data_IF_045801156130
#
_entry.id   IF_045801156130
#
_cell.length_a   1.000
_cell.length_b   1.000
_cell.length_c   1.000
_cell.angle_alpha   90.00
_cell.angle_beta   90.00
_cell.angle_gamma   90.00
#
_symmetry.space_group_name_H-M   'P 1'
#
loop_
_entity.id
_entity.type
_entity.pdbx_description
1 polymer ?
#
# COMPACT_ATOMS: atom_id res chain seq x y z
N UNK A 1 34.07 -36.60 15.95
CA UNK A 1 32.89 -36.13 15.95
C UNK A 1 33.15 -35.38 16.86
N UNK A 2 33.01 -33.95 17.06
CA UNK A 2 32.34 -33.25 18.76
C UNK A 2 30.70 -32.86 18.40
N UNK A 3 30.24 -32.77 19.44
CA UNK A 3 28.44 -32.74 19.47
C UNK A 3 28.61 -31.17 19.82
N UNK A 4 27.57 -30.36 18.78
CA UNK A 4 26.59 -29.07 19.10
C UNK A 4 25.97 -29.02 20.02
N UNK A 5 26.20 -27.72 20.78
CA UNK A 5 25.40 -27.89 22.25
C UNK A 5 23.62 -27.49 21.45
N UNK A 6 22.96 -28.45 21.86
CA UNK A 6 21.56 -27.44 21.59
C UNK A 6 21.21 -25.69 21.83
N UNK A 7 20.42 -25.21 20.69
CA UNK A 7 19.79 -23.81 20.66
C UNK A 7 18.57 -23.56 21.80
N UNK A 8 18.10 -23.31 22.21
CA UNK A 8 17.28 -23.09 23.32
C UNK A 8 15.67 -22.37 22.54
N UNK A 9 14.90 -23.50 22.30
CA UNK A 9 13.31 -23.33 21.81
C UNK A 9 12.85 -22.29 22.63
N UNK A 10 12.99 -21.07 21.79
CA UNK A 10 12.15 -19.44 22.07
C UNK A 10 10.91 -19.84 21.15
N UNK A 11 9.24 -20.09 21.22
CA UNK A 11 8.53 -20.33 20.78
C UNK A 11 8.07 -18.37 20.40
N UNK A 12 8.13 -17.73 19.53
CA UNK A 12 8.05 -16.25 19.43
C UNK A 12 7.00 -16.46 19.02
N UNK A 13 6.08 -15.88 20.17
CA UNK A 13 4.48 -15.78 19.63
C UNK A 13 4.57 -14.30 18.52
N UNK A 14 3.76 -14.80 17.51
CA UNK A 14 3.11 -13.62 16.46
C UNK A 14 2.48 -13.00 17.33
N UNK A 15 3.13 -11.73 17.91
CA UNK A 15 2.06 -10.44 18.57
C UNK A 15 1.51 -9.71 17.62
N UNK A 16 0.43 -9.90 17.14
CA UNK A 16 -0.72 -9.43 16.23
C UNK A 16 -0.22 -7.85 16.70
N UNK A 17 0.16 -6.49 15.51
CA UNK A 17 -0.20 -5.15 15.54
C UNK A 17 0.74 -4.38 14.40
N UNK A 18 1.52 -5.46 13.19
CA UNK A 18 1.58 -4.82 12.27
C UNK A 18 0.85 -4.11 10.80
N UNK A 19 -0.48 -4.18 11.04
CA UNK A 19 -1.20 -4.09 10.16
C UNK A 19 -2.09 -2.20 10.92
N UNK A 20 -1.81 -2.19 11.66
CA UNK A 20 -2.75 -1.39 12.48
C UNK A 20 -2.30 0.18 12.23
N UNK A 21 -1.22 0.38 11.46
CA UNK A 21 -0.44 1.80 11.70
C UNK A 21 -0.31 2.25 9.81
N UNK A 22 -0.51 1.59 8.77
CA UNK A 22 0.26 1.80 7.66
C UNK A 22 -0.43 2.24 6.46
N UNK A 23 -1.36 2.28 6.48
CA UNK A 23 -2.37 3.06 4.77
C UNK A 23 -1.95 4.67 4.95
N UNK A 24 -0.60 4.62 3.77
CA UNK A 24 0.30 5.88 3.80
C UNK A 24 -0.57 6.56 2.50
N UNK A 25 -1.65 6.55 2.07
CA UNK A 25 -1.80 7.29 1.22
C UNK A 25 -2.64 8.47 1.23
N UNK A 26 -2.33 9.23 3.05
CA UNK A 26 -2.89 10.25 3.88
C UNK A 26 -2.71 11.51 2.81
N UNK A 27 -3.76 12.02 2.73
CA UNK A 27 -4.29 13.52 1.52
C UNK A 27 -3.09 14.27 2.30
N UNK A 28 -2.32 14.82 1.06
CA UNK A 28 -1.31 16.09 1.81
C UNK A 28 -1.88 16.97 2.59
N UNK A 29 -2.01 17.87 3.55
CA UNK A 29 -2.65 19.21 3.73
C UNK A 29 -3.30 19.76 2.93
N UNK A 30 -4.33 20.13 1.93
CA UNK A 30 -5.17 21.13 1.24
C UNK A 30 -3.85 22.26 1.01
N UNK A 31 -3.80 22.99 0.22
CA UNK A 31 -2.59 23.80 0.12
C UNK A 31 -3.40 24.91 0.91
N UNK A 32 -2.78 25.41 1.98
CA UNK A 32 -3.48 26.95 1.83
C UNK A 32 -3.98 27.56 1.44
N UNK A 33 -5.16 28.00 1.65
CA UNK A 33 -6.03 28.37 0.26
C UNK A 33 -5.06 29.53 -0.16
N UNK A 34 -5.01 29.09 -1.01
CA UNK A 34 -4.02 30.41 -1.83
C UNK A 34 -5.04 31.27 -2.33
N UNK A 35 -4.94 32.53 -1.89
CA UNK A 35 -5.57 33.52 -1.91
C UNK A 35 -4.99 34.64 -3.29
N UNK A 36 -5.59 33.89 -4.66
CA UNK A 36 -5.68 34.79 -5.43
C UNK A 36 -6.56 35.02 -6.53
N UNK A 37 -7.26 36.12 -6.44
CA UNK A 37 -8.20 36.67 -7.33
C UNK A 37 -9.51 36.44 -7.17
N UNK A 38 -10.38 36.96 -6.30
CA UNK A 38 -11.85 37.84 -6.59
C UNK A 38 -11.57 39.30 -6.00
N UNK A 39 -12.12 39.84 -6.40
CA UNK A 39 -12.33 41.30 -6.25
C UNK A 39 -13.09 41.72 -4.71
N UNK A 40 -12.71 42.73 -4.00
CA UNK A 40 -12.63 43.68 -3.25
C UNK A 40 -14.37 43.46 -2.60
N UNK A 41 -14.82 43.07 -1.87
CA UNK A 41 -15.97 43.69 -0.61
C UNK A 41 -15.27 42.64 0.64
N UNK A 42 -15.61 43.61 1.61
CA UNK A 42 -15.53 43.66 3.13
C UNK A 42 -14.34 43.08 3.90
N UNK A 43 -13.55 43.92 4.91
CA UNK A 43 -12.67 43.78 6.03
C UNK A 43 -13.79 42.91 7.17
N UNK A 44 -12.60 41.80 7.24
CA UNK A 44 -12.79 41.39 8.24
C UNK A 44 -11.16 41.48 8.66
N UNK A 45 -11.55 42.18 10.53
CA UNK A 45 -10.53 42.35 11.01
C UNK A 45 -8.79 41.13 11.61
N UNK A 46 -7.96 41.68 12.20
CA UNK A 46 -6.82 40.59 12.32
C UNK A 46 -7.26 39.89 13.42
N UNK A 47 -7.51 38.15 13.31
CA UNK A 47 -7.66 37.33 14.39
C UNK A 47 -6.42 37.17 15.14
N UNK A 48 -7.05 37.87 16.65
CA UNK A 48 -5.87 37.82 17.33
C UNK A 48 -5.69 36.34 17.54
N UNK A 49 -4.16 35.62 17.77
CA UNK A 49 -4.02 34.75 18.17
C UNK A 49 -3.36 33.82 19.52
N UNK A 50 -4.67 33.44 20.00
CA UNK A 50 -4.56 32.59 21.55
C UNK A 50 -3.41 31.78 21.98
N UNK A 51 -2.61 31.75 22.95
CA UNK A 51 -1.84 30.96 23.17
C UNK A 51 -1.68 30.38 23.64
N UNK A 52 -1.22 28.91 23.61
CA UNK A 52 -1.19 27.60 23.78
C UNK A 52 -2.21 26.60 23.77
N UNK A 53 -1.60 25.74 22.20
CA UNK A 53 -1.73 24.63 22.20
C UNK A 53 -0.33 24.01 21.10
N UNK A 54 0.59 23.12 22.27
CA UNK A 54 1.48 22.75 21.01
C UNK A 54 1.13 22.23 19.80
N UNK A 55 1.85 22.29 18.68
CA UNK A 55 1.41 21.54 17.79
C UNK A 55 1.52 20.22 17.90
N UNK A 56 0.51 19.20 18.49
CA UNK A 56 1.05 17.60 17.99
C UNK A 56 1.87 17.17 17.18
N UNK A 57 2.77 17.06 17.29
CA UNK A 57 3.98 16.30 16.47
C UNK A 57 2.86 15.88 15.11
N UNK A 58 2.98 15.09 14.14
CA UNK A 58 2.41 14.54 13.41
C UNK A 58 3.91 12.73 13.75
N UNK A 59 3.20 12.09 13.70
CA UNK A 59 3.85 10.93 14.18
C UNK A 59 4.15 10.53 12.90
N UNK A 60 5.33 10.83 12.26
CA UNK A 60 5.58 10.88 11.14
C UNK A 60 6.71 9.57 11.08
N UNK A 61 6.54 8.50 10.67
CA UNK A 61 7.16 7.16 10.68
C UNK A 61 8.33 7.40 9.42
N UNK A 62 8.25 7.85 8.48
CA UNK A 62 9.47 8.65 7.58
C UNK A 62 10.19 9.53 8.14
N UNK A 63 11.51 9.27 8.48
CA UNK A 63 12.64 9.83 9.36
C UNK A 63 12.99 10.38 8.05
N UNK A 64 12.91 11.73 7.76
CA UNK A 64 13.96 12.79 7.24
C UNK A 64 15.50 11.91 7.00
N UNK A 65 15.47 11.29 5.76
CA UNK A 65 16.91 10.63 5.71
C UNK A 65 17.17 8.93 5.41
N UNK A 66 15.57 8.17 5.41
CA UNK A 66 15.06 7.18 5.69
C UNK A 66 14.98 6.90 4.50
N UNK A 67 15.58 5.69 3.83
CA UNK A 67 15.94 4.97 2.90
C UNK A 67 14.86 3.71 2.92
N UNK A 68 14.01 3.91 1.54
CA UNK A 68 13.04 2.95 1.47
C UNK A 68 13.15 1.60 0.46
N UNK A 69 12.85 0.60 0.31
CA UNK A 69 12.97 -0.54 -0.42
C UNK A 69 11.25 -0.97 -1.11
N UNK A 70 11.13 -0.70 -1.90
CA UNK A 70 9.65 -1.42 -2.73
C UNK A 70 9.95 -2.66 -3.67
N UNK A 71 9.21 -3.56 -3.46
CA UNK A 71 9.84 -4.89 -3.72
C UNK A 71 8.19 -5.34 -4.35
N UNK A 72 7.95 -5.20 -5.39
CA UNK A 72 6.75 -5.85 -6.68
C UNK A 72 7.32 -7.04 -6.85
N UNK A 73 6.48 -8.43 -6.53
CA UNK A 73 6.24 -9.58 -7.06
C UNK A 73 5.37 -10.26 -7.90
N UNK A 74 6.09 -9.22 -9.44
CA UNK A 74 4.88 -9.66 -10.40
C UNK A 74 4.73 -11.14 -10.77
N UNK A 75 4.04 -11.29 -11.41
CA UNK A 75 3.75 -12.74 -12.04
C UNK A 75 5.07 -13.69 -13.02
N UNK A 76 5.85 -12.36 -13.72
CA UNK A 76 7.07 -12.51 -14.70
C UNK A 76 8.23 -12.30 -14.46
N UNK A 77 8.33 -10.68 -13.15
CA UNK A 77 9.42 -10.14 -13.06
C UNK A 77 8.87 -9.75 -11.60
N UNK A 78 10.09 -9.89 -10.79
CA UNK A 78 10.73 -9.70 -9.64
C UNK A 78 10.71 -8.12 -10.09
N UNK A 79 10.75 -6.60 -9.12
CA UNK A 79 11.50 -5.47 -9.45
C UNK A 79 11.60 -5.03 -7.73
N UNK A 80 12.41 -4.29 -7.71
CA UNK A 80 13.28 -3.94 -6.38
C UNK A 80 13.50 -2.19 -6.71
N UNK A 81 13.01 -1.28 -6.19
CA UNK A 81 13.17 -0.10 -6.01
C UNK A 81 13.93 0.64 -4.43
N UNK A 82 15.37 1.10 -4.69
CA UNK A 82 15.42 2.21 -3.75
C UNK A 82 15.31 3.70 -3.90
N UNK A 83 14.59 3.49 -2.86
CA UNK A 83 14.07 5.43 -2.96
C UNK A 83 14.63 6.10 -1.75
N UNK A 84 15.20 7.11 -1.81
CA UNK A 84 15.61 8.47 -1.01
C UNK A 84 14.38 9.32 -0.21
N UNK A 85 13.89 9.54 0.35
CA UNK A 85 12.82 10.47 1.01
C UNK A 85 13.77 11.57 1.72
N UNK A 86 15.01 11.61 1.78
CA UNK A 86 15.71 12.93 2.42
C UNK A 86 15.43 14.20 1.90
N UNK A 87 15.26 14.69 0.59
CA UNK A 87 14.96 15.66 0.19
C UNK A 87 12.77 16.17 0.16
N UNK A 88 12.20 17.02 -0.47
CA UNK A 88 11.34 16.91 -0.94
C UNK A 88 11.04 16.78 -1.93
N UNK A 89 11.87 16.41 -3.08
CA UNK A 89 11.20 15.39 -4.05
C UNK A 89 11.87 13.85 -4.01
N UNK A 90 11.34 12.44 -3.69
CA UNK A 90 11.46 11.54 -3.78
C UNK A 90 12.90 11.05 -4.71
N UNK A 91 14.07 10.85 -4.48
CA UNK A 91 15.02 10.73 -5.26
C UNK A 91 15.55 8.79 -5.35
N UNK A 92 15.04 8.35 -6.61
CA UNK A 92 15.47 6.80 -7.06
C UNK A 92 16.84 6.70 -7.24
N UNK A 93 17.51 5.75 -6.18
CA UNK A 93 18.70 5.48 -6.46
C UNK A 93 19.30 4.61 -6.97
N UNK A 94 18.84 3.63 -6.94
CA UNK A 94 18.26 2.17 -7.60
C UNK A 94 17.18 1.62 -7.93
N UNK A 95 17.35 0.87 -9.15
CA UNK A 95 16.09 -0.30 -9.66
C UNK A 95 16.60 -1.11 -10.06
N UNK A 96 16.20 -2.60 -9.62
CA UNK A 96 16.83 -3.63 -10.17
C UNK A 96 15.45 -4.50 -10.88
N UNK A 97 15.66 -5.48 -11.77
CA UNK A 97 14.80 -6.17 -12.36
C UNK A 97 14.96 -7.68 -12.70
N UNK A 98 14.55 -8.74 -11.66
CA UNK A 98 14.58 -10.10 -12.26
C UNK A 98 13.51 -10.84 -13.09
N UNK A 99 13.95 -11.49 -13.89
CA UNK A 99 13.01 -12.64 -14.51
C UNK A 99 12.79 -13.69 -14.21
N UNK A 100 11.30 -14.29 -13.34
CA UNK A 100 11.29 -15.68 -13.48
C UNK A 100 11.78 -16.73 -14.32
N UNK A 101 11.80 -17.76 -13.87
CA UNK A 101 11.97 -18.61 -14.82
C UNK A 101 10.62 -19.73 -15.47
N UNK A 102 9.92 -19.57 -14.72
CA UNK A 102 8.04 -20.02 -15.11
C UNK A 102 7.53 -18.58 -14.82
N UNK A 103 6.85 -18.01 -15.92
CA UNK A 103 5.93 -17.31 -15.65
C UNK A 103 4.45 -17.74 -15.46
N UNK A 104 3.75 -17.42 -14.48
CA UNK A 104 2.13 -17.68 -14.10
C UNK A 104 1.85 -17.25 -12.29
N UNK A 105 0.68 -17.24 -12.26
CA UNK A 105 0.55 -17.49 -10.81
C UNK A 105 1.02 -18.28 -9.89
N UNK A 106 1.25 -19.60 -10.63
CA UNK A 106 2.52 -21.00 -9.44
C UNK A 106 3.78 -20.10 -9.69
N UNK A 107 4.49 -18.87 -10.52
CA UNK A 107 5.07 -18.72 -10.40
C UNK A 107 5.85 -17.68 -9.33
N UNK A 108 4.52 -17.76 -8.15
CA UNK A 108 4.23 -16.50 -7.37
C UNK A 108 4.62 -17.30 -5.95
N UNK A 109 4.33 -18.47 -5.91
CA UNK A 109 4.39 -19.58 -5.11
C UNK A 109 5.86 -20.17 -4.34
N UNK A 110 6.32 -20.55 -3.37
CA UNK A 110 7.20 -21.47 -3.32
C UNK A 110 8.94 -20.98 -3.65
N UNK A 111 9.82 -22.01 -2.76
CA UNK A 111 11.24 -22.33 -3.06
C UNK A 111 11.42 -20.87 -3.96
N UNK A 112 11.26 -21.09 -5.87
CA UNK A 112 11.14 -20.59 -7.02
C UNK A 112 11.42 -19.32 -6.91
N UNK A 113 10.05 -18.17 -6.67
CA UNK A 113 10.13 -17.03 -5.84
C UNK A 113 10.80 -16.31 -5.04
N UNK A 114 11.35 -17.36 -4.11
CA UNK A 114 11.94 -16.82 -2.94
C UNK A 114 13.81 -16.74 -3.04
N UNK A 115 14.04 -18.01 -3.72
CA UNK A 115 15.54 -17.92 -4.51
C UNK A 115 15.44 -16.67 -5.51
N UNK A 116 14.71 -15.97 -6.22
CA UNK A 116 15.17 -15.02 -7.52
C UNK A 116 14.68 -13.98 -6.55
N UNK A 117 14.12 -13.52 -5.34
CA UNK A 117 14.32 -12.52 -4.80
C UNK A 117 15.67 -12.72 -3.54
N UNK A 118 16.21 -13.71 -3.24
CA UNK A 118 17.39 -13.22 -2.60
C UNK A 118 18.71 -13.07 -3.88
N UNK A 119 18.33 -13.31 -5.34
CA UNK A 119 19.39 -13.47 -5.97
C UNK A 119 19.32 -12.00 -6.38
N UNK A 120 18.13 -11.21 -6.90
CA UNK A 120 17.65 -9.81 -6.94
C UNK A 120 18.42 -8.91 -6.48
N UNK A 121 18.24 -8.67 -4.76
CA UNK A 121 19.00 -8.14 -3.84
C UNK A 121 20.26 -9.08 -3.91
N UNK A 122 21.09 -9.75 -4.45
CA UNK A 122 22.25 -9.41 -4.54
C UNK A 122 22.78 -9.05 -5.29
N UNK A 123 22.31 -9.38 -6.85
CA UNK A 123 23.29 -8.84 -8.18
C UNK A 123 22.44 -7.42 -7.99
N UNK A 124 22.27 -6.79 -7.17
CA UNK A 124 21.78 -5.21 -7.34
C UNK A 124 22.13 -4.90 -6.05
N UNK A 125 23.07 -5.58 -5.17
CA UNK A 125 23.56 -4.74 -4.07
C UNK A 125 22.96 -4.08 -3.21
N UNK A 126 22.10 -4.26 -3.11
CA UNK A 126 21.00 -3.49 -1.89
C UNK A 126 21.32 -4.42 -0.72
N UNK A 127 21.44 -3.98 0.47
CA UNK A 127 21.57 -3.98 1.37
C UNK A 127 19.96 -4.92 2.04
N UNK A 128 20.25 -5.73 2.67
CA UNK A 128 18.80 -6.70 3.18
C UNK A 128 18.84 -6.26 4.14
N UNK A 129 16.94 -5.91 4.53
CA UNK A 129 16.70 -4.78 5.35
C UNK A 129 14.74 -5.21 5.52
N UNK A 130 14.13 -4.15 5.65
CA UNK A 130 12.96 -3.72 5.74
C UNK A 130 12.82 -3.10 4.29
N UNK A 131 11.33 -3.75 3.70
CA UNK A 131 11.12 -3.76 2.48
C UNK A 131 9.32 -3.74 2.47
N UNK A 132 8.81 -2.31 1.52
CA UNK A 132 7.60 -2.05 1.31
C UNK A 132 7.64 -2.75 -0.08
N UNK A 133 5.89 -3.88 0.14
CA UNK A 133 5.26 -4.58 -1.07
C UNK A 133 4.34 -4.69 -0.71
N UNK A 134 3.35 -5.57 -1.44
CA UNK A 134 2.06 -5.50 -2.25
C UNK A 134 1.29 -6.68 -2.42
N UNK A 135 0.03 -6.75 -1.78
CA UNK A 135 -1.14 -7.49 -2.32
C UNK A 135 -1.91 -7.12 -3.48
N UNK A 136 -2.05 -8.04 -4.67
CA UNK A 136 -3.15 -7.61 -5.43
C UNK A 136 -4.21 -8.67 -5.98
N UNK A 137 -5.30 -8.29 -6.69
CA UNK A 137 -5.89 -9.90 -7.34
C UNK A 137 -7.65 -9.51 -6.45
N UNK A 138 -7.67 -10.60 -6.99
CA UNK A 138 -9.72 -10.79 -6.53
C UNK A 138 -9.91 -11.03 -5.23
N UNK A 139 -8.49 -11.58 -4.44
CA UNK A 139 -8.46 -11.21 -2.66
C UNK A 139 -8.47 -10.15 -2.31
N UNK A 140 -8.14 -9.00 -2.38
CA UNK A 140 -8.06 -7.42 -2.39
C UNK A 140 -9.20 -6.74 -2.48
N UNK A 141 -9.84 -6.41 -1.50
CA UNK A 141 -10.85 -4.89 -1.87
C UNK A 141 -10.71 -3.90 -1.13
N UNK A 142 -10.83 -2.90 -1.57
CA UNK A 142 -10.74 -1.48 -1.48
C UNK A 142 -12.20 -0.58 -1.66
N UNK A 143 -12.73 -0.12 -0.79
CA UNK A 143 -14.20 0.60 -1.20
C UNK A 143 -14.39 1.33 -0.45
N UNK A 144 -14.72 3.06 -0.58
CA UNK A 144 -15.49 4.04 0.02
C UNK A 144 -17.08 4.11 0.41
N UNK A 145 -16.94 3.86 1.93
CA UNK A 145 -18.01 3.68 2.78
C UNK A 145 -18.49 4.75 3.53
N UNK A 146 -19.85 5.06 3.82
CA UNK A 146 -20.30 5.85 4.32
C UNK A 146 -20.77 5.74 5.29
N UNK A 147 -20.81 6.66 6.55
CA UNK A 147 -21.36 5.45 7.81
C UNK A 147 -21.30 7.41 8.72
N UNK A 148 -22.33 6.93 9.60
CA UNK A 148 -22.39 8.30 10.67
C UNK A 148 -21.55 8.32 11.61
N UNK A 149 -21.39 9.49 12.02
CA UNK A 149 -19.71 9.95 12.64
C UNK A 149 -20.17 9.96 14.26
N UNK A 150 -18.94 8.57 14.17
CA UNK A 150 -18.82 7.95 16.06
C UNK A 150 -17.27 8.33 16.09
N UNK A 151 -16.86 7.84 17.32
CA UNK A 151 -15.65 7.67 17.91
C UNK A 151 -14.82 6.62 17.47
N UNK A 152 -13.32 6.66 17.25
CA UNK A 152 -12.65 5.58 15.77
C UNK A 152 -12.13 4.33 16.96
N UNK A 153 -12.75 4.16 18.36
CA UNK A 153 -13.20 2.85 19.11
C UNK A 153 -14.08 1.90 18.81
N UNK A 154 -15.43 3.36 18.62
CA UNK A 154 -16.73 2.49 18.17
C UNK A 154 -16.79 1.76 16.62
N UNK A 155 -16.29 2.74 15.70
CA UNK A 155 -16.18 2.63 14.42
C UNK A 155 -15.57 1.52 13.44
N UNK A 156 -14.65 0.37 14.56
CA UNK A 156 -13.93 -0.93 14.28
C UNK A 156 -14.96 -1.82 14.34
N UNK A 157 -16.07 -1.91 15.50
CA UNK A 157 -16.46 -2.56 15.69
C UNK A 157 -18.06 -2.61 14.29
N UNK A 158 -18.27 -1.32 14.31
CA UNK A 158 -19.52 -1.13 13.12
C UNK A 158 -18.19 -0.86 12.05
N UNK A 159 -17.23 -1.47 11.26
CA UNK A 159 -17.04 -1.53 10.53
C UNK A 159 -16.43 -3.02 10.18
N UNK A 160 -16.92 -3.42 10.87
CA UNK A 160 -16.26 -5.03 10.93
C UNK A 160 -17.77 -5.95 10.50
N UNK A 161 -18.74 -4.98 10.81
CA UNK A 161 -20.68 -5.63 10.35
C UNK A 161 -20.65 -5.26 9.34
N UNK A 162 -20.35 -3.91 8.85
CA UNK A 162 -20.65 -3.19 7.23
C UNK A 162 -19.88 -3.57 6.42
N UNK A 163 -18.47 -4.30 6.86
CA UNK A 163 -17.59 -5.69 6.01
C UNK A 163 -17.77 -6.81 5.62
N UNK A 164 -19.19 -7.06 6.46
CA UNK A 164 -19.71 -8.71 6.49
C UNK A 164 -20.68 -8.70 4.77
N UNK A 165 -21.19 -7.06 5.41
CA UNK A 165 -22.58 -7.11 4.23
C UNK A 165 -21.49 -6.58 2.75
N UNK A 166 -20.58 -6.48 2.40
CA UNK A 166 -19.72 -6.07 1.45
C UNK A 166 -18.66 -7.29 0.94
N UNK A 167 -18.20 -8.13 1.47
CA UNK A 167 -17.25 -8.82 1.06
C UNK A 167 -17.38 -10.28 0.59
N UNK A 168 -17.54 -10.58 -0.35
CA UNK A 168 -17.73 -11.83 -1.06
C UNK A 168 -17.45 -13.29 -0.41
N UNK A 169 -16.63 -13.20 0.81
CA UNK A 169 -15.70 -13.61 1.48
C UNK A 169 -16.24 -13.87 2.79
N UNK A 170 -15.83 -14.83 3.80
CA UNK A 170 -16.22 -15.39 5.04
C UNK A 170 -15.01 -13.73 5.75
N UNK A 171 -15.59 -13.31 6.91
CA UNK A 171 -14.66 -11.80 7.47
C UNK A 171 -13.60 -12.36 8.29
N UNK A 172 -14.06 -13.89 8.46
CA UNK A 172 -13.10 -14.50 9.55
C UNK A 172 -11.86 -14.92 8.91
N UNK A 173 -12.01 -15.04 7.40
CA UNK A 173 -11.00 -15.59 6.17
C UNK A 173 -9.95 -14.20 6.07
N UNK A 174 -10.66 -12.70 6.03
CA UNK A 174 -9.45 -11.65 6.04
C UNK A 174 -8.94 -10.79 6.76
N UNK A 175 -7.79 -9.92 6.71
CA UNK A 175 -7.15 -9.05 7.55
C UNK A 175 -8.12 -7.90 6.42
N UNK A 176 -8.47 -7.28 7.62
CA UNK A 176 -9.27 -5.59 7.38
C UNK A 176 -8.59 -4.67 8.10
N UNK A 177 -8.48 -2.90 7.49
CA UNK A 177 -7.90 -1.89 8.04
C UNK A 177 -9.10 -1.38 7.16
N UNK A 178 -8.75 -0.07 7.63
CA UNK A 178 -9.81 1.05 7.03
C UNK A 178 -8.78 2.37 7.19
N UNK A 179 -9.64 3.63 6.59
CA UNK A 179 -8.99 5.03 7.23
C UNK A 179 -10.05 6.00 6.98
N UNK A 180 -10.43 6.91 7.60
CA UNK A 180 -11.32 8.26 7.80
C UNK A 180 -10.46 8.85 6.82
N UNK A 181 -11.36 9.07 5.57
CA UNK A 181 -11.19 9.88 4.76
C UNK A 181 -12.14 11.40 4.93
N UNK A 182 -13.10 12.20 5.66
CA UNK A 182 -13.47 13.34 5.96
C UNK A 182 -14.37 12.74 7.23
N UNK A 183 -13.71 13.42 8.09
CA UNK A 183 -14.28 13.33 9.50
C UNK A 183 -15.95 14.15 9.38
N UNK A 184 -16.82 14.21 8.53
CA UNK A 184 -17.61 15.01 8.47
C UNK A 184 -18.90 13.90 9.26
N UNK A 185 -20.45 14.14 8.98
CA UNK A 185 -21.42 13.61 9.21
C UNK A 185 -22.31 13.56 7.97
N UNK A 186 -22.44 12.47 7.13
CA UNK A 186 -21.52 11.02 7.33
C UNK A 186 -20.02 11.31 7.10
N UNK A 187 -19.47 10.38 7.78
CA UNK A 187 -18.23 10.39 7.74
C UNK A 187 -17.74 9.63 6.92
N UNK A 188 -16.69 9.82 5.77
CA UNK A 188 -16.17 8.69 4.47
C UNK A 188 -15.00 7.89 5.65
N UNK A 189 -15.40 6.98 5.01
CA UNK A 189 -14.25 6.04 5.44
C UNK A 189 -14.00 4.61 4.40
N UNK A 190 -12.41 4.23 3.82
CA UNK A 190 -11.90 3.67 3.03
C UNK A 190 -11.58 2.21 3.79
N UNK A 191 -12.82 1.45 3.04
CA UNK A 191 -12.77 0.28 3.80
C UNK A 191 -11.59 -0.95 3.29
N UNK A 192 -10.83 -1.85 3.37
CA UNK A 192 -9.78 -2.65 3.16
C UNK A 192 -9.58 -3.67 3.44
N UNK A 193 -9.70 -4.88 2.56
CA UNK A 193 -9.70 -6.13 2.89
C UNK A 193 -8.93 -6.72 2.08
N UNK A 194 -8.55 -8.11 2.62
CA UNK A 194 -7.10 -8.68 1.99
C UNK A 194 -7.70 -10.22 2.30
N UNK A 195 -7.34 -11.14 1.66
CA UNK A 195 -7.75 -12.28 1.96
C UNK A 195 -6.40 -12.72 2.80
N UNK A 196 -6.46 -13.59 4.22
CA UNK A 196 -5.47 -13.71 4.59
C UNK A 196 -4.34 -14.48 4.21
N UNK A 197 -4.77 -15.60 3.55
CA UNK A 197 -3.76 -16.31 2.55
C UNK A 197 -2.93 -15.51 1.76
N UNK A 198 -3.38 -14.54 1.31
CA UNK A 198 -2.48 -13.58 0.17
C UNK A 198 -1.53 -12.92 1.17
N UNK A 199 -2.40 -12.32 2.23
CA UNK A 199 -1.49 -11.78 3.25
C UNK A 199 -0.37 -12.58 3.51
N UNK A 200 -0.21 -13.51 4.04
CA UNK A 200 0.51 -14.89 4.23
C UNK A 200 1.57 -14.96 3.29
N UNK A 201 1.10 -15.75 2.60
CA UNK A 201 2.13 -15.63 1.02
C UNK A 201 3.12 -14.96 1.10
N UNK A 202 2.57 -13.41 0.46
CA UNK A 202 3.48 -12.43 0.42
C UNK A 202 4.39 -12.00 1.49
N UNK A 203 4.08 -12.04 2.89
CA UNK A 203 4.96 -12.00 3.66
C UNK A 203 5.98 -13.00 4.09
N UNK A 204 5.61 -14.40 3.30
CA UNK A 204 6.38 -15.62 3.84
C UNK A 204 7.59 -15.66 2.68
N UNK A 205 7.05 -15.01 1.40
CA UNK A 205 8.31 -14.81 0.55
C UNK A 205 9.43 -13.82 0.78
N UNK A 206 8.98 -12.72 1.36
CA UNK A 206 9.84 -11.94 1.68
C UNK A 206 10.98 -12.64 3.15
N UNK A 207 9.99 -13.02 4.25
CA UNK A 207 10.74 -13.80 5.69
C UNK A 207 11.33 -14.58 5.03
N UNK A 208 11.28 -15.28 3.80
CA UNK A 208 12.04 -16.73 4.03
C UNK A 208 13.08 -16.24 3.02
N UNK A 209 13.28 -14.72 2.25
CA UNK A 209 14.23 -14.39 1.38
C UNK A 209 15.08 -13.39 2.59
N UNK A 210 15.00 -13.71 3.74
CA UNK A 210 15.59 -13.11 4.57
C UNK A 210 15.93 -11.69 5.00
N UNK A 211 14.50 -11.19 4.41
CA UNK A 211 13.97 -9.51 4.21
C UNK A 211 13.04 -9.37 5.59
N UNK A 212 12.55 -8.52 5.82
CA UNK A 212 11.30 -8.03 7.19
C UNK A 212 10.48 -7.49 5.92
N UNK A 213 9.19 -7.51 6.00
CA UNK A 213 8.54 -6.70 5.58
C UNK A 213 7.72 -5.57 6.75
N UNK A 214 8.32 -4.41 6.00
CA UNK A 214 7.67 -3.29 7.48
C UNK A 214 6.15 -2.62 6.86
N UNK A 215 6.20 -2.92 5.55
CA UNK A 215 4.63 -2.16 5.19
C UNK A 215 4.50 -3.34 3.76
N UNK A 216 2.94 -3.60 4.42
CA UNK A 216 2.25 -4.49 3.29
C UNK A 216 1.43 -3.55 2.77
N UNK A 217 0.89 -3.32 1.09
CA UNK A 217 0.16 -2.52 0.90
C UNK A 217 -1.20 -3.18 -0.59
N UNK A 218 -1.67 -2.61 -1.22
CA UNK A 218 -1.91 -3.01 -1.99
C UNK A 218 -1.96 -2.28 -3.23
N UNK A 219 -1.66 -2.85 -4.73
CA UNK A 219 -0.98 -2.86 -5.65
C UNK A 219 -1.77 -1.25 -6.30
N UNK A 220 -2.94 -1.40 -5.99
CA UNK A 220 -3.93 -0.15 -6.54
C UNK A 220 -4.04 0.96 -6.28
N UNK A 221 -3.37 1.31 -4.57
CA UNK A 221 -3.07 2.59 -4.10
C UNK A 221 -1.38 2.52 -5.03
N UNK A 222 -0.92 1.72 -4.63
CA UNK A 222 0.84 2.17 -5.26
C UNK A 222 0.71 2.57 -6.66
N UNK A 223 0.06 2.26 -7.27
CA UNK A 223 -0.58 2.63 -8.99
C UNK A 223 -1.04 4.15 -8.67
N UNK A 224 -2.28 4.45 -8.00
CA UNK A 224 -2.04 5.43 -6.93
C UNK A 224 -1.60 6.50 -7.12
N UNK A 225 -0.22 6.33 -5.98
CA UNK A 225 0.12 7.44 -5.42
C UNK A 225 1.22 7.20 -6.87
N UNK A 226 1.49 6.41 -7.07
CA UNK A 226 2.52 6.77 -8.97
C UNK A 226 2.23 7.62 -9.63
N UNK A 227 0.79 7.40 -10.14
CA UNK A 227 -0.08 8.35 -11.33
C UNK A 227 0.03 9.40 -10.04
N UNK A 228 -0.60 10.44 -8.94
CA UNK A 228 -0.44 11.37 -8.64
C UNK A 228 0.88 11.99 -8.19
N UNK A 229 1.74 11.36 -8.22
CA UNK A 229 3.29 12.29 -7.85
C UNK A 229 3.42 12.15 -9.40
N UNK A 230 2.89 11.23 -10.61
CA UNK A 230 3.81 12.04 -11.78
C UNK A 230 2.87 12.98 -12.55
N UNK A 231 1.36 13.26 -11.93
CA UNK A 231 0.13 13.82 -12.82
C UNK A 231 -0.53 14.41 -11.60
N UNK A 232 0.23 15.32 -10.95
CA UNK A 232 -0.68 16.25 -9.57
C UNK A 232 -2.15 16.62 -10.00
N UNK A 233 -2.42 17.03 -11.61
CA UNK A 233 -4.11 17.08 -11.94
C UNK A 233 -4.76 15.89 -11.66
N UNK A 234 -3.94 14.89 -11.77
CA UNK A 234 -4.80 13.27 -11.40
C UNK A 234 -5.49 13.20 -10.05
N UNK A 235 -5.42 14.46 -9.20
CA UNK A 235 -5.74 14.13 -7.85
C UNK A 235 -7.15 15.08 -7.95
N UNK A 236 -7.64 15.47 -8.78
CA UNK A 236 -9.08 16.45 -9.23
C UNK A 236 -10.19 15.63 -10.14
N UNK A 237 -11.10 15.92 -9.79
CA UNK A 237 -12.07 15.09 -10.22
C UNK A 237 -11.98 13.32 -10.82
N UNK A 238 -12.36 12.64 -11.62
CA UNK A 238 -12.16 10.97 -12.14
C UNK A 238 -11.27 10.83 -12.97
N UNK A 239 -10.17 10.13 -12.46
CA UNK A 239 -9.12 9.26 -13.68
C UNK A 239 -8.99 8.20 -13.57
N UNK A 240 -8.71 6.76 -14.25
CA UNK A 240 -8.47 5.51 -14.31
C UNK A 240 -7.36 4.98 -14.83
N UNK A 241 -6.09 4.57 -13.92
CA UNK A 241 -5.58 4.08 -14.47
C UNK A 241 -5.06 2.57 -14.62
N UNK A 242 -4.66 1.61 -15.26
CA UNK A 242 -4.83 0.24 -15.61
C UNK A 242 -3.34 0.16 -15.60
N UNK A 243 -2.94 -0.69 -14.52
CA UNK A 243 -1.60 -1.68 -14.97
C UNK A 243 -1.79 -2.89 -15.78
N UNK A 244 -1.32 -3.08 -16.77
CA UNK A 244 -1.31 -4.26 -17.76
C UNK A 244 -0.11 -5.44 -17.85
N UNK A 245 -0.02 -6.00 -16.72
CA UNK A 245 0.75 -6.98 -16.27
C UNK A 245 1.01 -8.43 -17.42
N UNK A 246 1.80 -9.72 -16.79
CA UNK A 246 1.34 -10.21 -17.52
C UNK A 246 0.73 -11.00 -17.75
N UNK A 247 0.27 -11.32 -16.61
CA UNK A 247 -1.17 -12.70 -16.36
C UNK A 247 -2.29 -11.53 -16.00
N UNK A 248 -2.25 -10.58 -15.21
CA UNK A 248 -3.20 -9.84 -14.32
C UNK A 248 -3.40 -8.64 -14.77
N UNK A 249 -4.35 -7.99 -15.12
CA UNK A 249 -4.30 -6.37 -15.13
C UNK A 249 -5.15 -5.87 -14.16
N UNK A 250 -4.79 -5.02 -13.34
CA UNK A 250 -5.37 -3.87 -11.99
C UNK A 250 -5.39 -2.80 -12.76
N UNK A 251 -7.35 -2.63 -12.84
CA UNK A 251 -6.99 -1.43 -12.80
C UNK A 251 -7.90 -0.69 -11.59
N UNK A 252 -7.47 1.20 -11.67
CA UNK A 252 -7.89 1.61 -10.57
C UNK A 252 -8.79 2.90 -10.84
N UNK A 253 -9.46 2.85 -10.48
CA UNK A 253 -10.55 4.03 -10.58
C UNK A 253 -10.45 5.11 -9.08
N UNK A 254 -9.72 6.41 -9.60
CA UNK A 254 -9.55 7.65 -8.68
C UNK A 254 -10.32 8.86 -8.53
N UNK A 255 -11.09 9.32 -7.79
CA UNK A 255 -11.84 10.28 -7.76
C UNK A 255 -11.85 11.29 -6.63
N UNK A 256 -10.74 12.02 -7.08
CA UNK A 256 -10.97 13.19 -6.33
C UNK A 256 -9.38 13.02 -5.41
N UNK A 257 -8.69 12.07 -5.63
CA UNK A 257 -7.47 11.63 -5.55
C UNK A 257 -7.34 10.32 -4.59
N UNK A 258 -8.63 10.08 -4.60
CA UNK A 258 -9.42 8.65 -3.38
C UNK A 258 -9.69 7.47 -4.34
N UNK A 259 -9.02 6.24 -4.17
CA UNK A 259 -9.23 5.15 -4.91
C UNK A 259 -10.78 4.81 -4.64
N UNK A 260 -11.41 4.81 -5.80
CA UNK A 260 -13.01 4.49 -5.70
C UNK A 260 -13.62 3.39 -6.02
N UNK A 261 -12.83 2.54 -7.23
CA UNK A 261 -12.76 1.11 -7.23
C UNK A 261 -11.21 0.55 -7.62
N UNK A 262 -11.40 -0.20 -7.11
CA UNK A 262 -10.22 -1.31 -7.76
C UNK A 262 -10.48 -2.33 -8.65
N UNK A 263 -10.25 -2.99 -9.57
CA UNK A 263 -10.59 -4.02 -9.63
C UNK A 263 -9.26 -4.82 -10.57
N UNK A 264 -9.43 -6.12 -10.40
CA UNK A 264 -8.85 -6.58 -11.01
C UNK A 264 -8.82 -7.97 -12.61
N UNK A 265 -8.08 -7.91 -13.18
CA UNK A 265 -8.79 -9.08 -14.54
C UNK A 265 -8.07 -10.08 -14.38
N UNK A 266 -8.23 -11.48 -14.61
CA UNK A 266 -7.26 -12.42 -15.18
C UNK A 266 -7.00 -12.53 -16.87
N UNK A 267 -6.62 -10.97 -17.24
CA UNK A 267 -6.38 -10.54 -18.37
C UNK A 267 -4.99 -10.43 -18.76
N UNK A 268 -3.99 -10.16 -19.08
CA UNK A 268 -2.57 -9.65 -19.31
C UNK A 268 -2.08 -9.95 -20.56
N UNK A 269 -0.11 -9.84 -20.55
CA UNK A 269 0.14 -9.84 -21.59
C UNK A 269 0.31 -11.16 -21.93
N UNK A 270 0.46 -11.86 -21.04
CA UNK A 270 0.63 -13.85 -21.91
C UNK A 270 -0.48 -13.84 -22.42
N UNK A 271 -1.90 -13.78 -22.72
CA UNK A 271 -2.81 -13.91 -23.26
C UNK A 271 -3.01 -13.22 -24.57
N UNK A 272 -2.21 -12.13 -24.92
CA UNK A 272 -1.65 -11.46 -26.15
C UNK A 272 -1.01 -12.30 -26.84
N UNK A 273 0.32 -12.82 -26.08
CA UNK A 273 1.31 -13.83 -26.77
C UNK A 273 0.89 -14.57 -27.03
N UNK A 274 -0.11 -15.33 -26.51
CA UNK A 274 -0.71 -16.64 -26.98
C UNK A 274 -1.42 -16.75 -28.08
N UNK A 275 -2.29 -15.34 -28.30
CA UNK A 275 -3.47 -15.32 -29.72
C UNK A 275 -2.48 -14.83 -30.62
N UNK A 276 -1.10 -14.25 -30.42
CA UNK A 276 -0.26 -13.97 -31.90
C UNK A 276 0.82 -15.31 -32.12
N UNK A 277 0.43 -16.48 -31.70
CA UNK A 277 1.33 -17.51 -32.25
C UNK A 277 0.17 -18.69 -32.73
#
# INVERSE_FOLDING_TARGET
MPTMPALPGGSARATGSSWKDGLWWRRPPAPACARSAMPDYGRCGPCRQAPGSSPSRPMGWFRRGQVSLGLDVGSRYLKVVQMSLARQTPEVSRIAMRALTKGGDDARAGAPVVDAVVQLFRDSGLKQGGVVTGVAGHGVIAKRIQLERMKPSELREVIRWEAEQHLPFDIASVELDFQILTPGDPMDVLLVAAKRDLVHEATEIVRTAGLAVEVLDVDGFALRNALIHNHPEAAEGVVMAADIGWETTTVVVVEEGIPAVTRDFHFGVRSLCKAAQ
#
